data_IF_077320905282
#
_entry.id   IF_077320905282
#
_cell.length_a   1.000
_cell.length_b   1.000
_cell.length_c   1.000
_cell.angle_alpha   90.00
_cell.angle_beta   90.00
_cell.angle_gamma   90.00
#
_symmetry.space_group_name_H-M   'P 1'
#
loop_
_entity.id
_entity.type
_entity.pdbx_description
1 polymer ?
#
# COMPACT_ATOMS: atom_id res chain seq x y z
N UNK A 1 -2.42 -20.08 -3.28
CA UNK A 1 -2.27 -19.23 -3.54
C UNK A 1 -1.78 -18.80 -4.94
N UNK A 2 -1.85 -20.13 -6.14
CA UNK A 2 -1.58 -19.88 -7.75
C UNK A 2 -3.26 -19.37 -7.87
N UNK A 3 -3.28 -18.38 -8.39
CA UNK A 3 -4.28 -17.80 -8.82
C UNK A 3 -4.54 -16.19 -8.62
N UNK A 4 -4.50 -15.97 -7.30
CA UNK A 4 -4.92 -15.13 -6.35
C UNK A 4 -4.39 -13.83 -7.29
N UNK A 5 -5.09 -12.04 -7.16
CA UNK A 5 -4.69 -11.22 -7.42
C UNK A 5 -4.28 -9.92 -6.37
N UNK A 6 -3.32 -9.81 -7.09
CA UNK A 6 -2.57 -9.33 -5.88
C UNK A 6 -2.07 -7.98 -6.36
N UNK A 7 -2.25 -6.27 -5.43
CA UNK A 7 -1.83 -4.99 -5.88
C UNK A 7 -1.01 -4.59 -4.80
N UNK A 8 -0.11 -4.37 -5.29
CA UNK A 8 1.22 -3.78 -4.48
C UNK A 8 1.40 -2.48 -4.51
N UNK A 9 1.34 -1.67 -2.96
CA UNK A 9 1.52 0.10 -3.59
C UNK A 9 3.02 -0.03 -2.96
N UNK A 10 4.18 1.05 -4.27
CA UNK A 10 5.60 1.11 -3.61
C UNK A 10 6.35 0.00 -3.98
N UNK A 11 6.02 -1.01 -5.56
CA UNK A 11 6.42 -1.94 -5.78
C UNK A 11 7.85 -1.79 -6.07
N UNK A 12 8.49 -0.95 -6.63
CA UNK A 12 9.33 -0.37 -7.46
C UNK A 12 10.79 -1.29 -7.00
N UNK A 13 10.95 -1.07 -5.31
CA UNK A 13 12.21 -1.07 -4.78
C UNK A 13 11.82 -1.86 -3.11
N UNK A 14 12.92 -1.93 -2.61
CA UNK A 14 12.77 -2.61 -1.05
C UNK A 14 11.77 -3.61 -0.92
N UNK A 15 11.22 -3.39 0.08
CA UNK A 15 10.02 -4.74 0.90
C UNK A 15 9.33 -4.67 -0.42
N UNK A 16 8.66 -3.76 -1.14
CA UNK A 16 7.72 -3.66 -2.15
C UNK A 16 7.84 -4.84 -3.13
N UNK A 17 9.03 -4.46 -3.67
CA UNK A 17 9.48 -4.95 -4.97
C UNK A 17 10.02 -6.79 -4.49
N UNK A 18 10.35 -6.86 -3.38
CA UNK A 18 10.34 -8.04 -2.96
C UNK A 18 9.20 -8.82 -2.28
N UNK A 19 8.03 -8.59 -1.98
CA UNK A 19 6.48 -8.87 -2.20
C UNK A 19 6.35 -9.36 -3.14
N UNK A 20 6.46 -8.11 -4.58
CA UNK A 20 6.20 -8.89 -5.97
C UNK A 20 6.69 -9.46 -6.42
N UNK A 21 7.97 -9.90 -6.75
CA UNK A 21 8.64 -11.41 -6.52
C UNK A 21 7.81 -12.27 -5.84
N UNK A 22 7.95 -12.35 -4.10
CA UNK A 22 7.29 -13.27 -4.00
C UNK A 22 6.13 -14.17 -4.19
N UNK A 23 5.07 -12.85 -4.55
CA UNK A 23 3.84 -13.38 -4.98
C UNK A 23 4.00 -13.91 -6.13
N UNK A 24 4.75 -13.30 -7.02
CA UNK A 24 5.07 -13.84 -8.86
C UNK A 24 5.70 -15.34 -8.61
N UNK A 25 6.72 -15.49 -7.61
CA UNK A 25 7.03 -16.82 -7.44
C UNK A 25 6.17 -17.97 -7.44
N UNK A 26 5.40 -17.72 -6.37
CA UNK A 26 3.82 -18.74 -6.07
C UNK A 26 2.97 -19.12 -6.92
N UNK A 27 3.30 -17.80 -8.50
CA UNK A 27 1.97 -17.83 -9.18
C UNK A 27 0.94 -16.78 -8.94
N UNK A 28 0.93 -16.10 -8.07
CA UNK A 28 -0.04 -14.55 -8.25
C UNK A 28 -0.04 -14.36 -9.51
N UNK A 29 -1.40 -13.35 -9.95
CA UNK A 29 -1.53 -12.32 -10.53
C UNK A 29 -1.21 -11.27 -10.00
N UNK A 30 0.26 -10.69 -10.15
CA UNK A 30 0.61 -9.35 -9.34
C UNK A 30 0.32 -8.04 -10.17
N UNK A 31 0.11 -7.28 -9.40
CA UNK A 31 0.53 -5.35 -9.76
C UNK A 31 0.72 -5.14 -8.86
N UNK A 32 1.17 -3.54 -9.27
CA UNK A 32 2.02 -2.62 -8.83
C UNK A 32 2.28 -1.18 -8.94
N UNK A 33 2.00 -0.28 -8.48
CA UNK A 33 2.00 0.90 -8.87
C UNK A 33 3.67 1.44 -7.56
N UNK A 34 4.40 2.68 -8.43
CA UNK A 34 5.69 3.24 -7.86
C UNK A 34 5.42 4.61 -8.85
N UNK A 35 5.85 5.35 -8.53
CA UNK A 35 6.77 6.60 -9.06
C UNK A 35 7.84 6.71 -9.74
N UNK A 36 8.58 5.57 -9.23
CA UNK A 36 10.00 5.34 -9.78
C UNK A 36 10.12 4.39 -11.15
N UNK A 37 10.08 5.52 -12.20
CA UNK A 37 9.54 4.75 -13.77
C UNK A 37 10.54 3.81 -13.62
N UNK A 38 11.49 4.12 -13.27
CA UNK A 38 13.55 3.58 -14.25
C UNK A 38 12.92 1.93 -12.93
N UNK A 39 12.80 2.41 -12.06
CA UNK A 39 13.26 0.68 -10.80
C UNK A 39 11.65 0.00 -11.45
N UNK A 40 10.68 0.74 -11.38
CA UNK A 40 9.31 -0.09 -11.41
C UNK A 40 9.26 -1.24 -13.12
N UNK A 41 9.60 -0.40 -13.78
CA UNK A 41 9.92 -1.05 -15.59
C UNK A 41 10.68 -2.34 -15.16
N UNK A 42 11.98 -2.24 -14.74
CA UNK A 42 12.78 -3.14 -14.24
C UNK A 42 12.22 -4.41 -13.34
N UNK A 43 11.73 -3.74 -12.60
CA UNK A 43 11.01 -5.15 -11.64
C UNK A 43 9.82 -5.48 -12.15
N UNK A 44 9.39 -4.76 -13.09
CA UNK A 44 8.00 -5.88 -13.81
C UNK A 44 8.59 -6.26 -14.66
N UNK A 45 9.40 -5.81 -15.02
CA UNK A 45 10.65 -6.81 -16.46
C UNK A 45 10.69 -8.42 -15.89
N UNK A 46 11.70 -8.23 -14.86
CA UNK A 46 12.51 -9.69 -13.89
C UNK A 46 11.29 -10.29 -13.28
N UNK A 47 10.15 -9.70 -12.86
CA UNK A 47 9.01 -10.24 -12.06
C UNK A 47 8.13 -11.05 -13.03
N UNK A 48 7.65 -10.44 -14.02
CA UNK A 48 6.36 -10.58 -15.13
C UNK A 48 5.19 -10.13 -14.67
N UNK A 49 5.10 -8.74 -13.27
CA UNK A 49 4.17 -8.63 -12.32
C UNK A 49 3.70 -7.19 -13.41
N UNK A 50 2.12 -6.39 -13.30
CA UNK A 50 1.93 -5.42 -14.42
C UNK A 50 2.62 -4.03 -13.70
N UNK A 51 3.13 -3.06 -13.90
CA UNK A 51 3.73 -1.96 -13.12
C UNK A 51 2.52 -0.97 -13.87
N UNK A 52 2.17 0.10 -12.92
CA UNK A 52 1.40 1.17 -12.59
C UNK A 52 2.48 2.60 -12.68
N UNK A 53 2.77 3.37 -13.61
CA UNK A 53 3.71 4.18 -13.15
C UNK A 53 2.82 5.34 -12.26
N UNK A 54 2.82 5.52 -11.25
CA UNK A 54 1.83 6.23 -9.60
C UNK A 54 2.13 6.95 -9.23
N UNK A 55 2.09 8.41 -8.83
CA UNK A 55 2.29 8.62 -7.48
C UNK A 55 0.76 8.48 -6.80
N UNK A 56 1.22 8.00 -5.67
CA UNK A 56 -0.24 7.85 -4.38
C UNK A 56 -0.67 9.02 -4.05
N UNK A 57 0.14 10.12 -3.91
CA UNK A 57 0.02 11.22 -3.45
C UNK A 57 -1.00 11.98 -4.65
N UNK A 58 -1.43 11.43 -6.08
CA UNK A 58 -2.61 11.75 -6.70
C UNK A 58 -3.64 10.90 -6.45
N UNK A 59 -4.53 11.16 -5.89
CA UNK A 59 -5.54 9.97 -5.46
C UNK A 59 -6.38 9.81 -6.74
N UNK A 60 -6.69 10.73 -7.86
CA UNK A 60 -7.40 10.25 -8.74
C UNK A 60 -6.25 9.35 -9.99
N UNK A 61 -4.83 9.58 -10.07
CA UNK A 61 -4.60 8.54 -10.76
C UNK A 61 -3.85 7.24 -10.01
N UNK A 62 -4.27 7.00 -9.10
CA UNK A 62 -4.52 5.66 -8.13
C UNK A 62 -5.46 4.86 -7.99
N UNK A 63 -7.11 5.71 -8.14
CA UNK A 63 -7.90 5.20 -8.09
C UNK A 63 -8.51 4.94 -9.54
N UNK A 64 -7.76 5.35 -10.43
CA UNK A 64 -7.79 5.31 -12.05
C UNK A 64 -6.90 3.93 -12.67
N UNK A 65 -5.99 3.90 -11.51
CA UNK A 65 -4.89 2.62 -11.21
C UNK A 65 -5.82 1.53 -11.20
N UNK A 66 -6.40 1.37 -9.70
CA UNK A 66 -7.32 0.62 -9.15
C UNK A 66 -8.48 -0.55 -10.10
N UNK A 67 -9.13 1.22 -10.14
CA UNK A 67 -10.06 1.19 -11.68
C UNK A 67 -9.47 0.12 -13.29
N UNK A 68 -8.71 0.25 -13.54
CA UNK A 68 -8.34 -0.25 -14.56
C UNK A 68 -7.96 -1.90 -14.21
N UNK A 69 -7.24 -2.50 -12.96
CA UNK A 69 -7.16 -3.17 -12.51
C UNK A 69 -8.66 -4.28 -12.38
N UNK A 70 -9.70 -3.64 -11.97
CA UNK A 70 -10.81 -4.20 -11.79
C UNK A 70 -11.64 -4.58 -12.79
N UNK A 71 -11.29 -3.48 -13.90
CA UNK A 71 -11.91 -3.74 -14.85
C UNK A 71 -11.37 -4.69 -15.64
N UNK A 72 -9.97 -5.03 -15.70
CA UNK A 72 -9.37 -6.31 -16.40
C UNK A 72 -9.03 -7.77 -15.71
N UNK A 73 -8.62 -7.13 -13.96
CA UNK A 73 -8.75 -8.53 -13.58
C UNK A 73 -10.42 -9.04 -12.67
N UNK A 74 -11.34 -8.06 -13.42
CA UNK A 74 -12.87 -8.69 -11.82
C UNK A 74 -12.40 -8.23 -11.24
N UNK A 75 -11.43 -8.07 -10.14
CA UNK A 75 -11.14 -8.28 -8.36
C UNK A 75 -10.09 -8.01 -8.37
N UNK A 76 -9.85 -7.63 -7.01
CA UNK A 76 -8.42 -7.87 -5.90
C UNK A 76 -8.30 -8.60 -5.04
N UNK A 77 -7.75 -9.71 -4.79
CA UNK A 77 -7.79 -10.52 -3.78
C UNK A 77 -6.82 -10.48 -2.36
N UNK A 78 -5.93 -9.72 -2.57
CA UNK A 78 -4.90 -9.11 -1.49
C UNK A 78 -4.61 -7.92 -2.19
N UNK A 79 -4.34 -6.60 -1.46
CA UNK A 79 -3.75 -5.26 -1.06
C UNK A 79 -2.81 -5.16 -0.10
N UNK A 80 -1.47 -4.96 -0.81
CA UNK A 80 -0.25 -4.59 -0.04
C UNK A 80 -0.34 -3.08 0.04
N UNK A 81 -0.65 -2.09 1.09
CA UNK A 81 -0.56 -0.93 1.32
C UNK A 81 1.47 -1.00 1.61
N UNK A 82 2.21 -0.67 0.86
CA UNK A 82 3.56 -0.90 1.64
C UNK A 82 4.43 0.92 0.91
N UNK A 83 3.86 1.64 0.61
CA UNK A 83 4.07 3.19 0.13
C UNK A 83 4.69 3.52 1.06
N UNK A 84 5.61 4.07 1.50
CA UNK A 84 6.26 5.05 2.44
C UNK A 84 7.38 6.17 2.32
N UNK A 85 7.60 7.47 2.51
CA UNK A 85 8.42 8.22 2.84
C UNK A 85 9.12 8.37 4.92
N UNK A 86 10.24 8.68 4.64
CA UNK A 86 10.56 9.07 6.02
C UNK A 86 11.55 10.44 6.01
N UNK A 87 11.55 10.97 6.89
CA UNK A 87 12.16 12.66 6.85
C UNK A 87 12.48 12.63 8.12
N UNK A 88 14.02 12.75 9.03
CA UNK A 88 14.27 12.89 9.98
C UNK A 88 14.67 14.17 10.01
N UNK A 89 14.15 15.49 10.81
CA UNK A 89 14.32 16.68 11.24
C UNK A 89 14.09 16.99 12.51
N UNK A 90 14.73 18.26 12.80
CA UNK A 90 14.27 18.90 14.24
C UNK A 90 13.17 19.58 13.84
N UNK A 91 12.22 18.94 15.13
CA UNK A 91 10.39 19.30 15.32
C UNK A 91 10.96 21.39 14.75
N UNK A 92 11.53 22.19 15.23
CA UNK A 92 11.70 23.47 14.84
C UNK A 92 11.76 23.66 13.13
N UNK A 93 12.74 22.98 12.59
CA UNK A 93 13.05 22.66 11.16
C UNK A 93 12.19 22.10 10.49
N UNK A 94 11.17 21.29 10.74
CA UNK A 94 10.21 20.67 9.71
C UNK A 94 8.88 21.41 9.85
N UNK A 95 8.94 21.60 8.32
CA UNK A 95 7.52 22.77 7.95
C UNK A 95 6.63 21.59 7.59
N UNK A 96 4.87 22.46 7.85
CA UNK A 96 3.83 21.64 7.55
C UNK A 96 3.45 20.95 6.44
N UNK A 97 4.30 21.67 5.32
CA UNK A 97 4.34 21.02 4.11
C UNK A 97 5.04 19.91 3.98
N UNK A 98 6.20 19.83 4.76
CA UNK A 98 6.94 18.73 4.63
C UNK A 98 6.14 17.32 5.74
N UNK A 99 5.28 17.29 6.89
CA UNK A 99 4.54 16.43 8.02
C UNK A 99 3.29 16.95 6.89
N UNK A 100 2.83 17.36 6.35
CA UNK A 100 1.48 16.87 4.78
C UNK A 100 1.81 16.15 4.07
N UNK A 101 2.86 16.35 3.64
CA UNK A 101 3.77 15.47 2.58
C UNK A 101 3.66 13.78 3.07
N UNK A 102 4.13 13.53 4.01
CA UNK A 102 4.39 12.21 4.90
C UNK A 102 3.25 11.75 5.09
N UNK A 103 2.03 12.15 5.35
CA UNK A 103 0.80 11.93 5.52
C UNK A 103 -0.33 11.79 4.06
N UNK A 104 0.30 12.73 3.34
CA UNK A 104 -0.67 12.30 2.26
C UNK A 104 0.04 11.27 1.18
N UNK A 105 1.44 10.89 1.53
CA UNK A 105 2.14 9.84 0.83
C UNK A 105 2.11 8.27 1.51
N UNK A 106 2.11 8.59 2.85
CA UNK A 106 1.94 7.15 3.58
C UNK A 106 0.38 6.60 4.09
N UNK A 107 -0.43 7.72 4.54
CA UNK A 107 -1.36 7.42 5.30
C UNK A 107 -2.37 7.46 4.23
N UNK A 108 -2.86 8.73 3.70
CA UNK A 108 -3.67 8.82 2.80
C UNK A 108 -4.31 7.55 1.87
N UNK A 109 -3.20 7.15 0.63
CA UNK A 109 -3.28 5.87 0.14
C UNK A 109 -3.88 4.88 0.58
N UNK A 110 -3.59 4.41 1.73
CA UNK A 110 -4.09 3.22 2.23
C UNK A 110 -5.51 3.40 2.78
N UNK A 111 -6.07 4.49 2.77
CA UNK A 111 -7.57 5.08 2.83
C UNK A 111 -8.31 4.70 1.51
N UNK A 112 -7.68 5.15 0.52
CA UNK A 112 -8.14 5.13 -1.05
C UNK A 112 -8.35 4.08 -1.48
N UNK A 113 -6.93 2.95 -1.23
CA UNK A 113 -7.25 2.27 -1.75
C UNK A 113 -8.59 0.79 -1.03
N UNK A 114 -8.29 0.55 -0.02
CA UNK A 114 -9.18 0.22 0.84
C UNK A 114 -10.93 0.66 0.61
N UNK A 115 -10.65 1.86 0.36
CA UNK A 115 -11.88 2.29 -0.01
C UNK A 115 -12.79 2.09 -1.30
N UNK A 116 -11.17 2.01 -2.39
CA UNK A 116 -12.23 1.59 -3.76
C UNK A 116 -11.89 0.26 -3.72
N UNK A 117 -11.65 -0.88 -3.34
CA UNK A 117 -11.82 -2.20 -3.24
C UNK A 117 -13.24 -2.73 -2.44
N UNK A 118 -13.24 -1.54 -1.19
CA UNK A 118 -15.00 -1.70 -0.55
C UNK A 118 -15.98 -1.53 -2.00
N UNK A 119 -15.80 -0.33 -2.32
CA UNK A 119 -17.11 -0.02 -3.25
C UNK A 119 -16.71 -1.01 -4.26
N UNK A 120 -15.66 -1.16 -5.26
CA UNK A 120 -16.01 -2.60 -5.88
C UNK A 120 -16.62 -3.34 -5.89
N UNK A 121 -16.09 -3.86 -4.62
CA UNK A 121 -17.43 -5.88 -3.95
C UNK A 121 -18.54 -5.01 -3.75
N UNK A 122 -19.02 -3.70 -3.43
CA UNK A 122 -20.30 -3.88 -3.11
C UNK A 122 -20.86 -3.28 -4.27
N UNK A 123 -20.32 -3.26 -5.49
CA UNK A 123 -21.06 -3.49 -6.95
C UNK A 123 -21.38 -3.98 -7.37
N UNK A 124 -20.69 -5.79 -6.93
CA UNK A 124 -20.81 -6.81 -7.79
C UNK A 124 -21.90 -7.89 -7.14
N UNK A 125 -22.58 -7.88 -7.81
CA UNK A 125 -23.70 -9.16 -7.72
C UNK A 125 -23.77 -10.65 -6.99
N UNK A 126 -22.40 -10.61 -7.11
CA UNK A 126 -21.65 -11.82 -6.50
C UNK A 126 -20.59 -11.47 -5.82
N UNK A 127 -19.91 -11.17 -4.57
CA UNK A 127 -19.10 -10.57 -4.15
C UNK A 127 -18.15 -11.86 -3.81
N UNK A 128 -16.51 -11.30 -3.92
CA UNK A 128 -15.89 -12.63 -3.80
C UNK A 128 -15.91 -12.82 -2.30
N UNK A 129 -15.42 -13.91 -1.96
CA UNK A 129 -15.94 -14.62 -0.18
C UNK A 129 -14.59 -14.22 0.88
N UNK A 130 -13.33 -13.95 -0.47
CA UNK A 130 -12.21 -14.00 -0.15
C UNK A 130 -11.29 -12.42 -0.27
N UNK A 131 -10.79 -11.80 0.82
CA UNK A 131 -10.46 -10.13 0.56
C UNK A 131 -9.15 -9.99 1.74
N UNK A 132 -7.84 -10.17 1.35
CA UNK A 132 -6.92 -9.55 1.97
C UNK A 132 -6.39 -8.21 2.40
N UNK A 133 -6.33 -7.42 3.33
CA UNK A 133 -5.88 -5.81 3.11
C UNK A 133 -4.42 -6.23 4.25
N UNK A 134 -3.16 -5.77 3.71
CA UNK A 134 -2.12 -5.89 4.71
C UNK A 134 -1.32 -4.59 4.64
N UNK A 135 -1.16 -3.72 5.51
CA UNK A 135 -0.68 -2.29 5.58
C UNK A 135 0.66 -2.72 6.48
N UNK A 136 1.59 -2.20 5.77
CA UNK A 136 3.29 -1.70 6.19
C UNK A 136 3.33 -0.75 7.04
N UNK A 137 3.20 -1.00 8.86
CA UNK A 137 3.53 0.22 9.39
C UNK A 137 4.84 0.44 9.95
N UNK A 138 5.29 -0.12 11.03
CA UNK A 138 6.62 0.24 11.16
C UNK A 138 6.58 0.50 12.92
N UNK A 139 7.76 -0.42 13.52
CA UNK A 139 7.48 -0.12 15.33
C UNK A 139 7.60 1.23 15.57
N UNK A 140 8.05 2.46 14.92
CA UNK A 140 7.93 3.83 15.31
C UNK A 140 5.99 4.13 15.51
N UNK A 141 5.29 3.37 15.32
CA UNK A 141 4.16 3.74 15.86
C UNK A 141 3.86 3.47 17.33
N UNK A 142 4.98 3.00 18.17
CA UNK A 142 4.74 2.29 19.13
C UNK A 142 6.53 3.17 19.85
N UNK A 143 7.31 3.13 18.94
CA UNK A 143 9.07 3.51 19.50
C UNK A 143 9.26 4.66 18.52
N UNK A 144 9.05 5.45 18.95
CA UNK A 144 9.69 6.85 18.79
C UNK A 144 11.12 7.45 18.59
N UNK A 145 11.35 8.12 17.71
CA UNK A 145 12.76 9.19 17.91
C UNK A 145 12.61 10.55 17.84
N UNK A 146 13.11 11.65 18.31
CA UNK A 146 13.72 12.89 18.02
C UNK A 146 13.53 12.87 16.81
N UNK A 147 12.45 13.79 15.95
CA UNK A 147 12.61 14.02 14.21
C UNK A 147 11.80 13.27 13.43
N UNK A 148 10.93 12.33 14.25
CA UNK A 148 10.12 11.36 13.71
C UNK A 148 8.89 11.70 13.39
N UNK A 149 8.21 12.51 14.20
CA UNK A 149 7.18 13.16 14.43
C UNK A 149 6.19 12.55 12.83
N UNK A 150 5.92 13.27 12.01
CA UNK A 150 5.21 13.09 10.39
C UNK A 150 5.16 12.03 10.38
N UNK A 151 6.66 11.22 10.78
CA UNK A 151 6.31 9.85 10.04
C UNK A 151 6.30 8.53 11.24
N UNK A 152 6.14 8.87 12.63
CA UNK A 152 5.36 8.01 13.68
C UNK A 152 3.69 8.13 13.72
N UNK A 153 3.33 9.39 13.00
CA UNK A 153 2.08 9.92 13.09
C UNK A 153 1.55 9.37 12.19
N UNK A 154 1.93 9.51 10.64
CA UNK A 154 1.66 8.35 9.52
C UNK A 154 1.67 7.10 9.84
N UNK A 155 2.48 6.25 10.79
CA UNK A 155 2.51 5.11 10.97
C UNK A 155 1.51 4.86 12.33
N UNK A 156 1.36 5.62 13.01
CA UNK A 156 0.17 5.27 14.49
C UNK A 156 -1.26 5.59 13.25
N UNK A 157 -0.98 6.51 12.59
CA UNK A 157 -2.60 6.36 11.91
C UNK A 157 -2.69 5.05 10.84
N UNK A 158 -1.97 4.68 10.02
CA UNK A 158 -2.25 3.18 9.56
C UNK A 158 -2.51 2.15 10.58
N UNK A 159 -1.84 2.28 11.67
CA UNK A 159 -2.46 1.11 12.86
C UNK A 159 -3.36 1.13 12.83
N UNK A 160 -4.18 1.67 13.88
CA UNK A 160 -5.46 2.80 14.24
C UNK A 160 -6.40 2.42 12.85
N UNK A 161 -6.20 2.75 11.31
CA UNK A 161 -6.65 2.52 10.70
C UNK A 161 -6.99 1.59 9.96
N UNK A 162 -6.04 0.52 9.81
CA UNK A 162 -5.77 -0.97 10.08
C UNK A 162 -7.05 -1.67 10.77
N UNK A 163 -7.49 -0.96 11.92
CA UNK A 163 -8.30 -1.69 12.91
C UNK A 163 -9.63 -0.94 12.39
N UNK A 164 -9.55 0.00 12.59
CA UNK A 164 -11.25 0.67 11.77
C UNK A 164 -11.83 -0.12 10.72
N UNK A 165 -10.82 -0.11 9.68
CA UNK A 165 -10.93 -0.90 8.71
C UNK A 165 -11.64 -2.29 8.42
N UNK A 166 -10.86 -2.94 9.20
CA UNK A 166 -10.89 -3.87 9.83
C UNK A 166 -12.62 -5.03 10.49
N UNK A 167 -13.33 -3.54 11.03
CA UNK A 167 -14.62 -3.65 11.73
C UNK A 167 -15.38 -3.54 10.35
N UNK A 168 -15.04 -2.17 9.82
CA UNK A 168 -16.19 -1.79 8.28
C UNK A 168 -16.59 -3.16 7.29
N UNK A 169 -14.80 -3.77 6.82
CA UNK A 169 -14.92 -4.57 5.69
C UNK A 169 -15.02 -5.62 5.83
N UNK A 170 -15.34 -6.43 7.20
CA UNK A 170 -15.76 -7.73 7.31
C UNK A 170 -16.77 -8.00 6.83
N UNK A 171 -17.93 -7.39 6.64
CA UNK A 171 -19.51 -7.81 5.85
C UNK A 171 -19.11 -7.69 4.57
N UNK A 172 -17.53 -7.63 3.79
CA UNK A 172 -17.23 -7.81 2.37
C UNK A 172 -16.16 -9.43 2.24
N UNK A 173 -16.06 -9.50 3.39
CA UNK A 173 -15.43 -11.12 3.86
C UNK A 173 -13.65 -10.12 3.55
N UNK A 174 -13.85 -9.18 3.91
CA UNK A 174 -12.17 -8.62 3.72
C UNK A 174 -11.51 -8.78 4.93
N UNK A 175 -10.40 -9.19 5.32
CA UNK A 175 -9.78 -9.47 6.79
C UNK A 175 -8.63 -7.63 6.52
N UNK A 176 -8.67 -7.20 7.36
CA UNK A 176 -7.33 -6.17 7.12
C UNK A 176 -6.66 -6.26 8.69
N UNK A 177 -5.11 -6.27 8.35
CA UNK A 177 -4.22 -6.92 9.30
C UNK A 177 -3.05 -5.42 8.89
N UNK A 178 -1.63 -5.29 9.54
CA UNK A 178 -0.80 -4.56 9.71
C UNK A 178 0.51 -5.31 10.06
N UNK A 179 1.98 -5.45 9.39
CA UNK A 179 2.63 -5.57 9.94
C UNK A 179 3.91 -4.34 10.14
N UNK A 180 4.38 -4.40 11.18
CA UNK A 180 5.22 -3.33 11.82
C UNK A 180 6.69 -3.85 11.36
N UNK A 181 7.26 -3.72 10.74
CA UNK A 181 8.60 -4.11 10.04
C UNK A 181 9.55 -3.00 11.16
N UNK A 182 10.90 -3.25 12.02
CA UNK A 182 11.74 -2.68 12.57
C UNK A 182 12.90 -2.52 11.57
N UNK A 183 14.04 -2.08 11.63
CA UNK A 183 15.15 -1.94 10.79
C UNK A 183 15.22 -2.69 9.53
N UNK A 184 15.10 -2.40 8.57
CA UNK A 184 15.26 -3.41 7.18
C UNK A 184 15.96 -2.57 6.18
N UNK A 185 17.14 -3.65 5.81
CA UNK A 185 18.16 -2.93 4.78
C UNK A 185 17.68 -2.98 3.65
N UNK A 186 17.29 -1.72 3.01
CA UNK A 186 16.53 -1.19 2.05
C UNK A 186 17.16 -0.04 1.49
N UNK A 187 16.71 0.28 0.33
CA UNK A 187 17.32 1.59 -0.46
C UNK A 187 15.98 2.82 -0.06
N UNK A 188 15.92 2.82 0.78
CA UNK A 188 14.80 3.65 1.30
C UNK A 188 15.52 5.06 1.72
#
# INVERSE_FOLDING_TARGET
FPTRRVFVTGGANGIGKAIVQAFRKIGCRVAFCDNDRKNGSLTAQTSGARFYPVDVCDSKALQSCMHDIFTTWGDIDILINNVGISRFSPISETSVDDFDRIIATNLRPVFITAREMAMYRQSLSRPNNYGRIVNITSTRYLMSEPGSEGYAASKGGIYSLTHALSLSLAPLHITVNSIAPGWIDTPM
#
